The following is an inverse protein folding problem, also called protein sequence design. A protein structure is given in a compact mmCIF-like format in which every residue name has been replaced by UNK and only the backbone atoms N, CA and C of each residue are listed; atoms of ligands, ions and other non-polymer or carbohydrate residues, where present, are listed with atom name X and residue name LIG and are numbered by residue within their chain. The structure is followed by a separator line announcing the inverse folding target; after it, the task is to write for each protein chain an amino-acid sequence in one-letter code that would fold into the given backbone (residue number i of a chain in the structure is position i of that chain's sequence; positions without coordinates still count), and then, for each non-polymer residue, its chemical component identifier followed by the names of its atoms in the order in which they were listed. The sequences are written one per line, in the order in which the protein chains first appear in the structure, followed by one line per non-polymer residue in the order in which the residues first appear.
data_IF_061539406781
#
_entry.id   IF_061539406781
#
_cell.length_a   1.000
_cell.length_b   1.000
_cell.length_c   1.000
_cell.angle_alpha   90.00
_cell.angle_beta   90.00
_cell.angle_gamma   90.00
#
_symmetry.space_group_name_H-M   'P 1'
#
loop_
_entity.id
_entity.type
_entity.pdbx_description
1 polymer ?
#
# COMPACT_ATOMS: atom_id res chain seq x y z
N UNK A 1 46.51 -19.24 1.82
CA UNK A 1 47.75 -19.08 3.07
C UNK A 1 47.73 -18.01 4.17
N UNK A 2 47.22 -18.86 4.95
CA UNK A 2 46.93 -17.02 6.14
C UNK A 2 48.36 -17.32 7.04
N UNK A 3 49.45 -16.57 6.61
CA UNK A 3 50.60 -16.02 7.47
C UNK A 3 50.50 -15.37 9.01
N UNK A 4 50.13 -16.42 9.77
CA UNK A 4 50.04 -15.83 11.01
C UNK A 4 51.18 -15.36 11.69
N UNK A 5 51.90 -14.01 11.15
CA UNK A 5 52.77 -13.56 11.66
C UNK A 5 53.23 -13.31 13.76
N UNK A 6 53.40 -14.45 13.91
CA UNK A 6 53.94 -14.29 15.59
C UNK A 6 54.96 -13.12 15.52
N UNK A 7 53.95 -12.36 16.07
CA UNK A 7 55.44 -11.10 16.89
C UNK A 7 56.43 -11.98 18.01
N UNK A 8 57.15 -12.58 17.59
CA UNK A 8 58.09 -12.94 19.07
C UNK A 8 58.72 -11.74 19.56
N UNK A 9 59.33 -11.34 20.81
CA UNK A 9 59.55 -10.30 21.32
C UNK A 9 61.02 -9.86 20.45
N UNK A 10 61.00 -9.24 19.80
CA UNK A 10 62.30 -8.56 18.53
C UNK A 10 62.97 -7.74 19.89
N UNK A 11 64.56 -8.32 19.65
CA UNK A 11 65.44 -7.03 20.40
C UNK A 11 65.08 -6.53 21.87
N UNK A 12 66.11 -7.36 22.77
CA UNK A 12 66.14 -6.62 24.09
C UNK A 12 67.69 -5.80 23.57
N UNK A 13 68.17 -6.24 22.99
CA UNK A 13 69.65 -5.57 22.70
C UNK A 13 69.90 -4.48 21.37
N UNK A 14 70.49 -3.26 21.34
CA UNK A 14 70.07 -2.00 20.38
C UNK A 14 71.22 -2.79 19.26
N UNK A 15 72.03 -3.69 18.80
CA UNK A 15 73.12 -3.57 18.52
C UNK A 15 71.98 -4.94 16.93
N UNK A 16 71.22 -5.31 17.32
CA UNK A 16 70.46 -6.34 17.14
C UNK A 16 69.25 -5.93 15.53
N UNK A 17 69.82 -6.34 14.29
CA UNK A 17 68.97 -5.80 13.41
C UNK A 17 67.74 -6.47 13.44
N UNK A 18 66.31 -6.40 12.87
CA UNK A 18 65.28 -7.10 12.78
C UNK A 18 65.76 -8.57 11.76
N UNK A 19 65.01 -9.52 11.83
CA UNK A 19 64.51 -10.55 10.56
C UNK A 19 64.39 -9.89 9.48
N UNK A 20 63.80 -8.72 9.35
CA UNK A 20 63.16 -7.62 8.61
C UNK A 20 64.62 -6.80 7.71
N UNK A 21 65.92 -6.99 8.30
CA UNK A 21 66.86 -5.91 8.28
C UNK A 21 67.38 -4.74 8.70
N UNK A 22 66.03 -4.02 9.30
CA UNK A 22 66.19 -2.98 9.84
C UNK A 22 66.68 -2.76 11.28
N UNK A 23 67.43 -1.45 11.47
CA UNK A 23 67.63 -1.46 13.12
C UNK A 23 66.14 -1.15 13.65
N UNK A 24 66.40 -1.56 14.82
CA UNK A 24 65.40 -1.43 15.79
C UNK A 24 65.37 0.00 16.63
N UNK A 25 64.32 0.64 16.91
CA UNK A 25 64.58 1.87 18.06
C UNK A 25 63.96 0.99 18.97
N UNK A 26 64.75 1.38 20.45
CA UNK A 26 63.58 0.64 21.81
C UNK A 26 63.41 2.35 22.46
N UNK A 27 61.74 2.17 22.04
CA UNK A 27 61.16 2.96 22.57
C UNK A 27 60.56 2.77 24.01
N UNK A 28 60.65 4.20 25.16
CA UNK A 28 59.95 3.68 26.48
C UNK A 28 58.48 4.29 26.79
N UNK A 29 57.93 3.66 27.30
CA UNK A 29 56.37 3.90 27.23
C UNK A 29 56.22 4.74 28.41
N UNK A 30 55.44 5.72 28.31
CA UNK A 30 55.09 6.45 29.56
C UNK A 30 53.70 6.63 29.33
N UNK A 31 53.04 5.32 29.28
CA UNK A 31 51.29 5.23 29.52
C UNK A 31 51.52 4.60 30.85
N UNK A 32 50.46 5.10 31.47
CA UNK A 32 49.79 5.11 32.88
C UNK A 32 49.69 3.65 33.56
N UNK A 33 49.25 2.49 32.29
CA UNK A 33 49.11 0.97 32.78
C UNK A 33 50.38 0.24 32.58
N UNK A 34 51.37 0.52 31.91
CA UNK A 34 52.90 0.31 32.02
C UNK A 34 53.97 1.27 32.31
N UNK A 35 54.27 2.23 33.04
CA UNK A 35 55.27 3.08 32.95
C UNK A 35 56.31 2.43 32.81
N UNK A 36 57.77 3.56 32.02
CA UNK A 36 58.98 3.02 31.69
C UNK A 36 59.07 1.62 31.30
N UNK A 37 57.66 0.54 30.69
CA UNK A 37 58.40 -0.55 30.21
C UNK A 37 58.92 0.04 28.55
N UNK A 38 60.37 -0.79 28.56
CA UNK A 38 60.78 -0.52 27.30
C UNK A 38 60.27 -1.66 26.35
N UNK A 39 60.54 -1.21 25.03
CA UNK A 39 59.64 -1.74 24.04
C UNK A 39 60.31 -1.35 22.27
N UNK A 40 61.45 -2.64 21.89
CA UNK A 40 61.92 -2.59 20.72
C UNK A 40 60.95 -2.91 19.78
N UNK A 41 61.09 -2.18 18.73
CA UNK A 41 59.91 -2.03 16.96
C UNK A 41 60.94 -1.87 16.52
N UNK A 42 61.08 -2.62 15.03
CA UNK A 42 61.81 -1.94 13.94
C UNK A 42 61.20 -0.53 13.62
N UNK A 43 61.98 0.42 13.04
CA UNK A 43 61.59 1.29 12.49
C UNK A 43 60.69 1.15 11.42
N UNK A 44 59.73 1.42 11.21
CA UNK A 44 58.32 1.73 10.05
C UNK A 44 58.81 3.12 9.88
N UNK A 45 59.26 3.24 8.12
CA UNK A 45 59.17 4.68 7.97
C UNK A 45 57.52 4.67 7.82
N UNK A 46 57.45 5.87 8.66
CA UNK A 46 55.78 6.25 7.93
C UNK A 46 55.69 6.99 6.45
N UNK A 47 55.65 6.52 5.60
CA UNK A 47 55.65 6.26 4.06
C UNK A 47 54.09 7.69 3.98
N UNK A 48 54.72 8.80 4.15
CA UNK A 48 53.57 10.18 4.14
C UNK A 48 52.75 9.74 3.02
N UNK A 49 52.69 9.52 2.03
CA UNK A 49 52.45 9.31 0.90
C UNK A 49 51.47 8.29 0.35
N UNK A 50 51.51 7.08 1.42
CA UNK A 50 50.87 6.23 1.74
C UNK A 50 49.64 6.43 2.98
N UNK A 51 49.96 7.03 3.60
CA UNK A 51 48.69 7.47 4.48
C UNK A 51 48.11 8.44 4.02
N UNK A 52 48.43 9.47 2.86
CA UNK A 52 47.53 10.42 2.84
C UNK A 52 46.66 9.91 1.70
N UNK A 53 47.10 8.77 0.90
CA UNK A 53 45.91 7.97 -0.21
C UNK A 53 44.77 7.20 0.67
N UNK A 54 45.60 6.86 2.16
CA UNK A 54 44.55 6.43 2.76
C UNK A 54 43.55 6.47 3.63
N UNK A 55 44.33 7.86 4.01
CA UNK A 55 43.03 9.12 4.38
C UNK A 55 42.16 9.41 3.17
N UNK A 56 42.69 9.27 2.23
CA UNK A 56 41.94 10.31 1.00
C UNK A 56 40.74 8.95 0.97
N UNK A 57 41.17 7.80 1.56
CA UNK A 57 40.01 6.88 0.56
C UNK A 57 38.93 6.62 1.62
N UNK A 58 39.68 6.38 2.92
CA UNK A 58 38.19 6.42 4.17
C UNK A 58 37.74 7.60 4.15
N UNK A 59 38.03 8.82 4.17
CA UNK A 59 37.35 10.12 4.00
C UNK A 59 36.34 9.69 2.54
N UNK A 60 36.69 9.55 1.63
CA UNK A 60 35.85 9.38 0.59
C UNK A 60 34.65 8.34 0.80
N UNK A 61 35.09 7.42 1.43
CA UNK A 61 34.10 6.36 1.82
C UNK A 61 33.30 6.59 3.29
N UNK A 62 33.70 7.30 4.00
CA UNK A 62 32.65 7.78 5.24
C UNK A 62 31.51 8.95 4.19
N UNK A 63 32.29 9.62 3.95
CA UNK A 63 30.98 10.13 2.67
C UNK A 63 29.86 10.14 2.01
N UNK A 64 30.52 8.46 1.19
CA UNK A 64 29.48 7.83 0.27
C UNK A 64 28.78 7.09 1.59
N UNK A 65 28.96 7.09 2.41
CA UNK A 65 28.04 5.76 3.48
C UNK A 65 27.04 6.84 3.83
N UNK A 66 27.79 7.94 4.17
CA UNK A 66 26.90 9.15 4.92
C UNK A 66 25.41 9.69 3.59
N UNK A 67 26.10 9.73 2.55
CA UNK A 67 25.21 9.67 1.45
C UNK A 67 24.36 8.41 1.08
N UNK A 68 24.71 7.62 1.14
CA UNK A 68 24.07 6.67 1.41
C UNK A 68 22.98 6.12 2.16
N UNK A 69 23.45 6.64 3.92
CA UNK A 69 22.43 6.07 4.95
C UNK A 69 21.09 7.13 4.43
N UNK A 70 21.19 8.78 4.47
CA UNK A 70 20.48 9.51 3.92
C UNK A 70 19.74 9.41 2.86
N UNK A 71 20.03 8.21 2.02
CA UNK A 71 19.07 8.32 0.60
C UNK A 71 18.39 6.90 1.60
N UNK A 72 18.66 6.15 1.96
CA UNK A 72 17.86 5.04 2.96
C UNK A 72 17.04 5.50 3.63
N UNK A 73 17.40 6.23 4.37
CA UNK A 73 16.20 7.33 5.24
C UNK A 73 15.07 8.23 4.88
N UNK A 74 15.17 8.61 3.66
CA UNK A 74 14.65 8.87 2.38
C UNK A 74 13.84 8.45 1.97
N UNK A 75 14.20 7.19 1.59
CA UNK A 75 13.29 5.62 0.71
C UNK A 75 12.29 5.28 1.75
N UNK A 76 13.12 5.35 3.28
CA UNK A 76 12.15 4.18 4.12
C UNK A 76 11.19 5.14 4.60
N UNK A 77 10.74 6.52 4.61
CA UNK A 77 9.72 7.45 4.80
C UNK A 77 8.83 7.67 3.62
N UNK A 78 9.39 7.20 2.41
CA UNK A 78 8.28 7.19 1.43
C UNK A 78 7.64 6.11 0.61
N UNK A 79 8.40 4.82 1.82
CA UNK A 79 7.73 3.50 1.86
C UNK A 79 7.02 3.74 2.36
N UNK A 80 7.13 4.82 3.93
CA UNK A 80 5.65 4.52 4.99
C UNK A 80 4.78 5.05 4.41
N UNK A 81 4.82 6.36 4.02
CA UNK A 81 3.88 6.95 3.11
C UNK A 81 2.84 6.46 2.29
N UNK A 82 3.96 5.62 1.36
CA UNK A 82 2.93 5.04 0.53
C UNK A 82 2.09 3.53 1.19
N UNK A 83 2.82 3.11 2.09
CA UNK A 83 1.89 2.42 3.00
C UNK A 83 0.76 2.84 3.42
N UNK A 84 0.92 4.14 4.11
CA UNK A 84 -0.14 4.57 4.35
C UNK A 84 -1.33 4.97 3.61
N UNK A 85 -0.58 5.26 1.94
CA UNK A 85 -2.01 5.39 1.45
C UNK A 85 -2.87 4.24 0.64
N UNK A 86 -2.00 3.06 0.51
CA UNK A 86 -2.36 1.77 0.09
C UNK A 86 -3.56 1.41 1.44
N UNK A 87 -3.30 1.52 2.39
CA UNK A 87 -4.48 1.56 3.60
C UNK A 87 -5.47 2.54 3.70
N UNK A 88 -5.36 3.48 3.36
CA UNK A 88 -6.81 4.37 2.97
C UNK A 88 -7.41 3.93 1.82
N UNK A 89 -6.74 4.24 0.70
CA UNK A 89 -7.33 2.89 -0.40
C UNK A 89 -8.33 2.08 -0.08
N UNK A 90 -7.36 0.87 1.16
CA UNK A 90 -7.61 -0.59 0.56
C UNK A 90 -9.61 0.03 2.17
N UNK A 91 -9.25 0.68 2.49
CA UNK A 91 -10.66 0.60 3.57
C UNK A 91 -11.16 1.67 3.01
N UNK A 92 -11.33 2.81 1.79
CA UNK A 92 -11.99 3.13 1.03
C UNK A 92 -12.57 2.22 0.09
N UNK A 93 -11.95 1.17 -0.27
CA UNK A 93 -12.12 -0.13 -0.80
C UNK A 93 -13.40 -0.83 -0.12
N UNK A 94 -12.87 -1.14 1.15
CA UNK A 94 -13.67 -2.08 2.31
C UNK A 94 -15.08 -1.24 1.87
N UNK A 95 -15.05 -0.13 2.59
CA UNK A 95 -16.56 1.05 2.64
C UNK A 95 -17.19 0.78 1.02
N UNK A 96 -16.59 1.04 0.36
CA UNK A 96 -17.91 0.82 -1.31
C UNK A 96 -18.08 -0.13 -1.35
N UNK A 97 -17.22 -1.36 -1.26
CA UNK A 97 -17.95 -3.30 -1.04
C UNK A 97 -18.84 -3.09 -0.24
N UNK A 98 -19.22 -2.42 0.68
CA UNK A 98 -20.14 -3.03 1.91
C UNK A 98 -21.23 -1.80 1.59
N UNK A 99 -21.21 -0.40 0.99
CA UNK A 99 -22.44 -0.23 0.32
C UNK A 99 -23.02 -0.31 -1.01
N UNK A 100 -22.06 -0.93 -2.36
CA UNK A 100 -22.79 -1.73 -2.95
C UNK A 100 -23.29 -3.49 -2.55
N UNK A 101 -23.04 -4.18 -1.44
CA UNK A 101 -23.49 -5.27 -1.04
C UNK A 101 -24.93 -4.83 -0.52
N UNK A 102 -24.89 -3.65 0.35
CA UNK A 102 -26.04 -2.73 0.60
C UNK A 102 -27.15 -2.76 -0.27
N UNK A 103 -26.80 -2.24 -1.32
CA UNK A 103 -27.58 -1.51 -2.75
C UNK A 103 -28.09 -2.65 -3.09
N UNK A 104 -27.18 -3.50 -2.94
CA UNK A 104 -27.54 -5.05 -4.08
C UNK A 104 -28.88 -5.25 -2.90
N UNK A 105 -28.57 -5.69 -2.02
CA UNK A 105 -29.67 -6.54 -1.06
C UNK A 105 -30.85 -5.34 -0.87
N UNK A 106 -31.10 -4.24 -0.97
CA UNK A 106 -32.23 -3.50 -1.33
C UNK A 106 -32.87 -3.55 -2.67
N UNK A 107 -32.07 -3.92 -3.42
CA UNK A 107 -32.72 -4.18 -4.84
C UNK A 107 -33.34 -5.30 -5.24
N UNK A 108 -32.21 -6.13 -4.59
CA UNK A 108 -32.71 -7.76 -4.48
C UNK A 108 -34.13 -8.07 -4.17
N UNK A 109 -33.84 -6.90 -2.46
CA UNK A 109 -35.64 -6.59 -1.75
C UNK A 109 -36.66 -6.25 -2.67
N UNK A 110 -36.39 -5.41 -3.32
CA UNK A 110 -37.65 -4.37 -4.18
C UNK A 110 -37.72 -5.26 -5.46
N UNK A 111 -36.96 -5.52 -6.56
CA UNK A 111 -37.06 -6.17 -7.60
C UNK A 111 -38.75 -7.20 -7.81
N UNK A 112 -38.73 -8.17 -6.69
CA UNK A 112 -39.75 -9.17 -6.79
C UNK A 112 -41.19 -8.46 -5.87
N UNK A 113 -40.91 -7.42 -5.53
CA UNK A 113 -42.67 -6.58 -4.93
C UNK A 113 -42.72 -5.75 -6.37
N UNK A 114 -42.04 -5.11 -7.13
CA UNK A 114 -41.93 -4.49 -8.41
C UNK A 114 -42.68 -5.33 -9.01
N UNK A 115 -42.20 -6.63 -9.31
CA UNK A 115 -42.69 -7.53 -10.67
C UNK A 115 -44.08 -8.30 -9.95
N UNK A 116 -44.35 -8.30 -8.70
CA UNK A 116 -45.55 -8.64 -8.17
C UNK A 116 -47.24 -7.64 -8.14
N UNK A 117 -46.60 -6.80 -7.76
CA UNK A 117 -47.36 -5.44 -7.87
C UNK A 117 -47.45 -5.25 -9.30
N UNK A 118 -46.67 -4.44 -10.64
CA UNK A 118 -47.40 -4.87 -11.63
C UNK A 118 -47.84 -5.35 -12.18
N UNK A 119 -48.39 -6.48 -12.17
CA UNK A 119 -49.32 -7.49 -12.92
C UNK A 119 -50.74 -7.28 -12.11
N UNK A 120 -50.72 -7.26 -10.71
CA UNK A 120 -51.78 -6.57 -10.04
C UNK A 120 -52.57 -5.88 -10.55
N UNK A 121 -51.82 -4.40 -10.92
CA UNK A 121 -52.08 -3.44 -11.20
C UNK A 121 -52.10 -3.10 -11.99
N UNK A 122 -51.63 -3.90 -13.22
CA UNK A 122 -52.59 -3.73 -14.86
C UNK A 122 -54.11 -5.08 -14.72
N UNK A 123 -54.31 -5.82 -14.08
CA UNK A 123 -55.33 -6.61 -14.22
C UNK A 123 -56.33 -5.30 -13.41
N UNK A 124 -56.03 -4.92 -12.41
CA UNK A 124 -57.13 -4.08 -11.68
C UNK A 124 -57.57 -3.16 -12.79
N UNK A 125 -56.94 -2.44 -13.34
CA UNK A 125 -57.20 -1.44 -14.68
C UNK A 125 -57.68 -1.93 -15.86
N UNK A 126 -57.76 -3.49 -15.86
CA UNK A 126 -58.12 -3.83 -17.05
C UNK A 126 -60.11 -4.37 -16.43
N UNK A 127 -60.02 -4.70 -15.23
CA UNK A 127 -61.51 -4.61 -14.47
C UNK A 127 -61.98 -3.96 -14.56
N UNK A 128 -61.53 -2.79 -14.08
CA UNK A 128 -62.38 -1.07 -14.04
C UNK A 128 -62.90 -1.01 -15.80
N UNK A 129 -61.66 -1.13 -16.25
CA UNK A 129 -62.25 -0.64 -17.87
C UNK A 129 -63.30 -1.65 -18.11
N UNK A 130 -63.46 -3.00 -17.83
CA UNK A 130 -64.46 -4.09 -18.18
C UNK A 130 -65.62 -3.38 -17.79
N UNK A 131 -65.70 -3.25 -16.13
CA UNK A 131 -66.66 -2.66 -15.78
C UNK A 131 -67.57 -1.26 -16.32
N UNK A 132 -67.03 -0.81 -16.95
CA UNK A 132 -67.44 0.59 -17.51
C UNK A 132 -67.60 0.36 -18.21
N UNK A 133 -67.29 -0.39 -19.22
CA UNK A 133 -67.34 -0.44 -20.67
C UNK A 133 -69.15 -1.53 -20.39
N UNK A 134 -68.87 -2.83 -19.69
CA UNK A 134 -70.53 -3.00 -19.46
C UNK A 134 -71.30 -2.59 -19.28
N UNK A 135 -71.16 -1.42 -18.29
CA UNK A 135 -72.16 -0.45 -17.72
C UNK A 135 -72.26 0.34 -18.78
N UNK A 136 -71.42 0.85 -19.99
CA UNK A 136 -71.94 1.65 -21.05
C UNK A 136 -72.76 1.00 -22.14
N UNK A 137 -72.64 -0.21 -22.08
CA UNK A 137 -73.11 -1.55 -22.90
C UNK A 137 -74.46 -1.43 -22.50
N UNK A 138 -74.89 -1.95 -21.04
CA UNK A 138 -76.18 -1.55 -20.84
C UNK A 138 -77.12 -1.16 -20.77
N UNK A 139 -76.82 0.31 -20.44
CA UNK A 139 -77.21 1.85 -21.12
C UNK A 139 -77.94 2.33 -22.17
N UNK A 140 -77.09 1.37 -23.03
CA UNK A 140 -76.91 1.73 -24.46
C UNK A 140 -78.48 0.95 -24.86
N UNK A 141 -78.03 -0.32 -24.45
CA UNK A 141 -78.89 -1.90 -24.73
C UNK A 141 -80.50 -1.25 -23.96
N UNK A 142 -80.67 -0.52 -22.97
CA UNK A 142 -82.04 0.07 -22.23
C UNK A 142 -82.74 1.32 -23.25
N UNK A 143 -81.74 2.33 -23.64
CA UNK A 143 -82.30 2.70 -24.10
C UNK A 143 -82.64 2.34 -25.89
N UNK A 144 -82.16 1.42 -26.60
CA UNK A 144 -82.86 0.96 -27.76
C UNK A 144 -83.94 0.14 -27.67
N UNK A 145 -84.24 -0.34 -26.19
CA UNK A 145 -85.64 -0.84 -26.01
C UNK A 145 -86.71 0.07 -25.52
N UNK A 146 -86.68 1.14 -25.33
CA UNK A 146 -87.49 2.21 -25.21
C UNK A 146 -87.61 3.20 -26.16
N UNK A 147 -86.69 3.22 -27.18
CA UNK A 147 -86.77 3.61 -28.49
C UNK A 147 -87.80 2.70 -29.57
N UNK A 148 -87.68 0.94 -29.25
CA UNK A 148 -88.45 0.34 -30.16
C UNK A 148 -89.48 -0.21 -29.85
N UNK A 149 -89.82 0.10 -28.47
CA UNK A 149 -91.70 0.46 -28.22
C UNK A 149 -92.27 1.88 -28.73
N UNK A 150 -91.59 2.71 -28.90
CA UNK A 150 -92.29 4.04 -29.75
C UNK A 150 -92.86 4.38 -30.62
N UNK A 151 -92.13 3.08 -32.01
CA UNK A 151 -92.25 2.45 -33.36
C UNK A 151 -93.70 2.36 -33.57
N UNK A 152 -94.20 1.31 -32.41
CA UNK A 152 -95.08 -0.04 -33.30
C UNK A 152 -96.45 0.72 -32.67
N UNK A 153 -96.45 2.10 -31.82
CA UNK A 153 -97.80 2.37 -31.67
C UNK A 153 -97.97 3.77 -32.86
N UNK A 154 -97.37 4.06 -33.73
CA UNK A 154 -97.71 5.28 -34.59
C UNK A 154 -98.02 4.87 -35.93
N UNK A 155 -98.68 4.07 -36.10
CA UNK A 155 -99.08 3.43 -37.25
C UNK A 155 -100.63 3.20 -37.64
N UNK A 156 -101.73 3.59 -36.40
CA UNK A 156 -103.04 3.52 -37.06
C UNK A 156 -103.61 5.02 -37.13
N UNK A 157 -103.63 5.47 -38.23
CA UNK A 157 -104.47 6.25 -38.81
C UNK A 157 -104.73 6.27 -40.63
#
# INVERSE_FOLDING_TARGET
MSTSSKSGPCCLEPEKTCNCGRRCKVTTSMTLKNPMRRFARAEIMVNESLDERVRSMVVGFMVSNDTMAAKIKRLKNDLEAQKHEVKKLKEKNRRMKLKFICLCSVVAAVLPLFATFCPVYAVATINRVKTVVLSCAGSIRRKMKDSGAAIQNGGKE
#
